data_IF_231486057127
#
_entry.id   IF_231486057127
#
_cell.length_a   1.000
_cell.length_b   1.000
_cell.length_c   1.000
_cell.angle_alpha   90.00
_cell.angle_beta   90.00
_cell.angle_gamma   90.00
#
_symmetry.space_group_name_H-M   'P 1'
#
loop_
_entity.id
_entity.type
_entity.pdbx_description
1 polymer ?
#
# COMPACT_ATOMS: atom_id res chain seq x y z
N UNK A 1 39.47 -40.82 -14.18
CA UNK A 1 39.04 -41.49 -15.31
C UNK A 1 37.47 -41.88 -14.93
N UNK A 2 37.02 -41.66 -15.59
CA UNK A 2 36.81 -41.84 -17.44
C UNK A 2 35.73 -40.28 -17.71
N UNK A 3 35.97 -40.03 -18.54
CA UNK A 3 34.96 -39.34 -19.19
C UNK A 3 33.64 -39.78 -19.99
N UNK A 4 32.45 -39.62 -20.15
CA UNK A 4 31.62 -39.82 -21.26
C UNK A 4 31.22 -38.98 -21.86
N UNK A 5 31.31 -38.83 -23.75
CA UNK A 5 31.24 -37.66 -24.62
C UNK A 5 30.14 -39.02 -25.38
N UNK A 6 28.92 -37.76 -25.62
CA UNK A 6 28.51 -38.57 -26.97
C UNK A 6 27.32 -37.61 -27.36
N UNK A 7 28.03 -36.67 -28.38
CA UNK A 7 27.88 -37.37 -30.03
C UNK A 7 27.04 -36.25 -30.40
N UNK A 8 26.97 -35.42 -31.10
CA UNK A 8 26.14 -34.51 -32.24
C UNK A 8 25.78 -35.68 -33.18
N UNK A 9 24.12 -35.71 -33.99
CA UNK A 9 23.63 -36.05 -34.95
C UNK A 9 23.78 -34.44 -35.80
N UNK A 10 24.37 -34.59 -36.89
CA UNK A 10 23.75 -34.26 -38.38
C UNK A 10 22.62 -35.07 -39.36
N UNK A 11 21.74 -33.93 -39.48
CA UNK A 11 20.82 -34.27 -40.84
C UNK A 11 21.19 -34.22 -41.63
N UNK A 12 21.69 -34.28 -43.09
CA UNK A 12 21.43 -33.45 -44.10
C UNK A 12 20.70 -33.95 -44.92
N UNK A 13 19.42 -33.59 -45.98
CA UNK A 13 19.11 -34.16 -47.48
C UNK A 13 18.92 -33.40 -47.69
N UNK A 14 18.97 -33.09 -49.30
CA UNK A 14 19.33 -32.39 -50.61
C UNK A 14 17.94 -32.77 -51.01
N UNK A 15 16.99 -31.76 -52.09
CA UNK A 15 16.29 -31.94 -53.07
C UNK A 15 16.32 -31.00 -53.85
N UNK A 16 17.08 -31.18 -54.91
CA UNK A 16 16.71 -30.33 -56.70
C UNK A 16 15.88 -30.36 -57.03
N UNK A 17 15.29 -29.24 -57.51
CA UNK A 17 14.98 -29.32 -58.78
C UNK A 17 14.60 -27.93 -59.63
N UNK A 18 15.15 -28.36 -60.65
CA UNK A 18 15.70 -26.83 -61.43
C UNK A 18 14.34 -26.65 -63.00
N UNK A 19 14.39 -25.48 -63.17
CA UNK A 19 13.60 -24.97 -64.15
C UNK A 19 13.81 -23.84 -64.77
N UNK A 20 14.98 -23.69 -65.57
CA UNK A 20 15.08 -22.46 -66.77
C UNK A 20 13.89 -21.92 -67.26
N UNK A 21 13.53 -20.67 -67.24
CA UNK A 21 12.94 -19.77 -68.51
C UNK A 21 13.33 -18.94 -68.56
N UNK A 22 14.40 -18.45 -69.55
CA UNK A 22 14.97 -16.90 -70.11
C UNK A 22 13.78 -16.54 -71.01
N UNK A 23 13.06 -15.53 -70.84
CA UNK A 23 13.26 -14.61 -71.99
C UNK A 23 12.70 -13.36 -71.25
N UNK A 24 13.23 -12.17 -71.10
CA UNK A 24 13.67 -11.11 -72.84
C UNK A 24 12.63 -10.02 -72.57
N UNK A 25 13.23 -8.82 -72.53
CA UNK A 25 12.14 -7.46 -72.09
C UNK A 25 12.88 -6.74 -71.36
N UNK A 26 14.01 -6.00 -71.71
CA UNK A 26 15.10 -5.09 -71.31
C UNK A 26 14.42 -4.30 -71.97
N UNK A 27 13.47 -3.18 -71.74
CA UNK A 27 13.03 -1.61 -72.05
C UNK A 27 12.17 -1.27 -71.56
N UNK A 28 10.87 -1.94 -70.90
CA UNK A 28 9.90 -0.99 -70.18
C UNK A 28 9.98 -1.15 -68.48
N UNK A 29 10.91 -0.98 -67.87
CA UNK A 29 11.55 -0.13 -66.43
C UNK A 29 11.58 0.87 -66.15
N UNK A 30 11.33 2.08 -67.06
CA UNK A 30 12.19 3.21 -66.66
C UNK A 30 10.53 4.26 -67.37
N UNK A 31 9.32 3.87 -67.28
CA UNK A 31 8.61 4.61 -67.17
C UNK A 31 7.33 4.65 -66.37
N UNK A 32 6.99 3.50 -65.44
CA UNK A 32 6.59 2.93 -65.11
C UNK A 32 6.59 3.73 -63.01
N UNK A 33 7.66 4.14 -63.03
CA UNK A 33 8.40 4.96 -61.82
C UNK A 33 8.05 5.99 -61.19
N UNK A 34 7.65 6.97 -62.92
CA UNK A 34 6.73 8.19 -62.72
C UNK A 34 5.80 8.56 -62.37
N UNK A 35 4.71 7.44 -62.68
CA UNK A 35 3.35 7.49 -62.17
C UNK A 35 3.47 6.96 -60.49
N UNK A 36 4.13 6.14 -59.96
CA UNK A 36 4.04 6.24 -58.76
C UNK A 36 4.66 7.71 -57.62
N UNK A 37 5.23 8.37 -58.63
CA UNK A 37 6.12 9.43 -57.58
C UNK A 37 5.26 10.91 -57.44
N UNK A 38 3.92 10.81 -58.48
CA UNK A 38 3.10 12.08 -58.70
C UNK A 38 2.40 12.17 -57.89
N UNK A 39 1.76 11.46 -57.44
CA UNK A 39 0.91 10.74 -56.05
C UNK A 39 1.44 11.26 -54.63
N UNK A 40 2.55 11.09 -54.51
CA UNK A 40 3.10 11.32 -53.27
C UNK A 40 2.78 13.37 -52.79
N UNK A 41 2.52 14.41 -53.57
CA UNK A 41 2.74 15.94 -52.98
C UNK A 41 1.25 16.40 -53.07
N UNK A 42 0.35 15.99 -52.62
CA UNK A 42 -1.18 16.05 -53.12
C UNK A 42 -1.45 15.66 -51.59
N UNK A 43 -0.91 15.71 -50.57
CA UNK A 43 -1.24 14.90 -48.91
C UNK A 43 -0.88 15.95 -48.11
N UNK A 44 -0.57 16.87 -48.30
CA UNK A 44 -0.31 18.19 -47.63
C UNK A 44 -1.44 18.92 -46.97
N UNK A 45 -2.59 18.28 -46.64
CA UNK A 45 -3.19 18.39 -45.46
C UNK A 45 -3.61 17.64 -44.51
N UNK A 46 -3.59 18.14 -43.40
CA UNK A 46 -3.52 16.74 -42.05
C UNK A 46 -4.57 15.46 -41.92
N UNK A 47 -5.28 15.21 -42.93
CA UNK A 47 -5.78 14.17 -42.48
C UNK A 47 -5.35 12.88 -41.43
N UNK A 48 -5.57 12.64 -40.26
CA UNK A 48 -5.49 11.79 -39.32
C UNK A 48 -5.15 10.27 -39.98
N UNK A 49 -5.90 10.13 -41.17
CA UNK A 49 -5.62 9.07 -41.63
C UNK A 49 -5.04 8.33 -42.30
N UNK A 50 -3.79 8.04 -42.51
CA UNK A 50 -2.61 7.51 -43.46
C UNK A 50 -2.69 6.23 -42.86
N UNK A 51 -2.91 5.67 -44.01
CA UNK A 51 -3.17 3.81 -43.85
C UNK A 51 -1.82 3.29 -42.99
N UNK A 52 -0.61 3.87 -42.97
CA UNK A 52 0.12 3.30 -42.21
C UNK A 52 -0.01 3.43 -40.22
N UNK A 53 -0.87 4.89 -39.98
CA UNK A 53 -1.06 4.96 -38.61
C UNK A 53 -2.44 4.32 -38.32
N UNK A 54 -3.43 3.98 -39.25
CA UNK A 54 -4.27 2.84 -39.18
C UNK A 54 -4.15 1.75 -38.91
N UNK A 55 -2.96 1.06 -39.55
CA UNK A 55 -2.66 -0.35 -39.86
C UNK A 55 -2.19 -0.59 -38.00
N UNK A 56 -0.96 0.57 -37.66
CA UNK A 56 -0.50 0.19 -36.49
C UNK A 56 -1.72 0.48 -35.05
N UNK A 57 -2.80 1.72 -35.00
CA UNK A 57 -3.81 1.48 -34.02
C UNK A 57 -4.47 0.02 -33.97
N UNK A 58 -4.78 -0.38 -35.15
CA UNK A 58 -5.42 -1.67 -34.78
C UNK A 58 -4.36 -2.82 -34.44
N UNK A 59 -2.83 -2.80 -35.01
CA UNK A 59 -2.30 -3.75 -34.13
C UNK A 59 -2.20 -3.21 -32.67
N UNK A 60 -1.69 -2.08 -32.68
CA UNK A 60 -1.85 -1.75 -30.66
C UNK A 60 -3.25 -1.63 -30.05
N UNK A 61 -4.51 -2.41 -30.59
CA UNK A 61 -5.29 -2.61 -29.89
C UNK A 61 -5.65 -3.82 -30.09
N UNK A 62 -5.09 -4.89 -31.04
CA UNK A 62 -4.69 -6.20 -30.89
C UNK A 62 -3.74 -6.91 -29.79
N UNK A 63 -2.97 -5.95 -29.86
CA UNK A 63 -1.77 -6.06 -28.41
C UNK A 63 -2.33 -6.06 -27.06
N UNK A 64 -3.39 -5.02 -27.11
CA UNK A 64 -3.72 -4.56 -25.91
C UNK A 64 -5.03 -5.67 -25.19
N UNK A 65 -5.72 -5.92 -26.39
CA UNK A 65 -6.26 -7.25 -26.19
C UNK A 65 -5.41 -8.44 -25.52
N UNK A 66 -4.83 -8.71 -25.89
CA UNK A 66 -3.53 -9.93 -25.50
C UNK A 66 -3.21 -9.79 -24.14
N UNK A 67 -2.43 -8.63 -23.75
CA UNK A 67 -2.00 -7.56 -22.51
C UNK A 67 -3.35 -7.95 -21.39
N UNK A 68 -4.84 -7.52 -21.77
CA UNK A 68 -5.89 -7.60 -21.00
C UNK A 68 -6.07 -9.17 -21.09
N UNK A 69 -6.10 -10.07 -21.75
CA UNK A 69 -6.64 -11.22 -21.44
C UNK A 69 -5.36 -11.83 -20.47
N UNK A 70 -3.94 -11.41 -20.59
CA UNK A 70 -3.00 -11.86 -19.29
C UNK A 70 -3.47 -11.51 -18.10
N UNK A 71 -3.52 -9.76 -18.43
CA UNK A 71 -4.04 -9.57 -17.10
C UNK A 71 -5.29 -9.72 -15.92
N UNK A 72 -6.31 -9.91 -16.78
CA UNK A 72 -7.59 -11.17 -16.17
C UNK A 72 -7.59 -12.82 -15.71
N UNK A 73 -6.01 -13.38 -16.25
CA UNK A 73 -5.99 -14.45 -15.45
C UNK A 73 -6.33 -16.03 -16.46
N UNK A 74 -6.74 -16.62 -15.76
CA UNK A 74 -6.86 -18.19 -16.04
C UNK A 74 -8.80 -18.04 -15.91
N UNK A 75 -9.35 -16.82 -15.02
CA UNK A 75 -10.77 -17.24 -14.86
C UNK A 75 -11.14 -15.51 -14.50
N UNK A 76 -11.10 -15.15 -15.83
CA UNK A 76 -12.37 -13.57 -15.91
C UNK A 76 -13.58 -13.91 -15.43
N UNK A 77 -14.04 -12.87 -14.93
CA UNK A 77 -15.56 -12.61 -15.26
C UNK A 77 -16.22 -12.82 -16.67
N UNK A 78 -17.37 -13.40 -16.47
CA UNK A 78 -17.80 -13.83 -18.00
C UNK A 78 -18.05 -12.71 -18.60
N UNK A 79 -18.80 -11.61 -17.92
CA UNK A 79 -18.83 -10.15 -18.74
C UNK A 79 -17.82 -9.60 -19.35
N UNK A 80 -16.22 -9.42 -18.55
CA UNK A 80 -14.91 -9.60 -18.97
C UNK A 80 -14.69 -10.19 -20.56
N UNK A 81 -14.80 -11.20 -20.26
CA UNK A 81 -14.78 -12.67 -21.63
C UNK A 81 -15.72 -12.15 -22.38
N UNK A 82 -16.79 -11.61 -22.64
CA UNK A 82 -17.26 -10.86 -23.23
C UNK A 82 -16.90 -10.27 -24.15
N UNK A 83 -16.71 -8.83 -23.50
CA UNK A 83 -16.29 -7.61 -24.13
C UNK A 83 -14.77 -7.44 -25.06
N UNK A 84 -13.93 -9.11 -24.16
CA UNK A 84 -12.60 -9.47 -24.96
C UNK A 84 -13.12 -10.16 -26.20
N UNK A 85 -14.20 -11.04 -26.59
CA UNK A 85 -14.63 -11.18 -27.61
C UNK A 85 -15.06 -10.55 -28.91
N UNK A 86 -16.18 -9.41 -28.39
CA UNK A 86 -16.40 -8.46 -29.23
C UNK A 86 -15.13 -7.37 -29.69
N UNK A 87 -14.58 -7.42 -28.86
CA UNK A 87 -13.50 -6.29 -28.96
C UNK A 87 -12.74 -6.94 -30.38
N UNK A 88 -12.10 -8.74 -29.96
CA UNK A 88 -11.68 -9.16 -31.34
C UNK A 88 -12.48 -9.44 -32.81
N UNK A 89 -13.94 -9.41 -32.33
CA UNK A 89 -14.77 -9.44 -33.29
C UNK A 89 -14.05 -7.73 -33.95
N UNK A 90 -14.42 -7.30 -33.44
CA UNK A 90 -14.63 -5.70 -34.26
C UNK A 90 -12.71 -5.43 -34.67
N UNK A 91 -11.74 -6.34 -33.98
CA UNK A 91 -10.26 -5.93 -34.59
C UNK A 91 -10.15 -6.60 -36.22
N UNK A 92 -10.87 -7.87 -36.12
CA UNK A 92 -10.90 -8.78 -37.42
C UNK A 92 -11.56 -7.65 -38.83
N UNK A 93 -12.81 -7.19 -38.14
CA UNK A 93 -13.84 -6.27 -38.77
C UNK A 93 -12.62 -5.01 -39.25
N UNK A 94 -12.12 -4.25 -38.36
CA UNK A 94 -11.34 -3.14 -39.27
C UNK A 94 -9.95 -3.34 -39.64
N UNK A 95 -9.71 -4.61 -39.54
CA UNK A 95 -8.39 -5.15 -40.85
C UNK A 95 -9.40 -5.27 -41.76
N UNK A 96 -10.39 -6.01 -42.51
CA UNK A 96 -11.11 -5.75 -43.22
C UNK A 96 -11.73 -5.04 -44.03
N UNK A 97 -12.24 -3.56 -43.14
CA UNK A 97 -12.20 -2.64 -43.47
C UNK A 97 -11.16 -1.69 -44.06
N UNK A 98 -10.04 -2.30 -43.50
CA UNK A 98 -8.51 -1.55 -44.07
C UNK A 98 -8.52 -2.16 -45.21
N UNK A 99 -8.28 -3.46 -45.46
CA UNK A 99 -7.99 -4.19 -46.43
C UNK A 99 -8.74 -3.60 -48.07
N UNK A 100 -9.73 -2.82 -47.78
CA UNK A 100 -10.68 -2.72 -48.53
C UNK A 100 -10.44 -1.02 -48.77
N UNK A 101 -9.79 -0.50 -48.07
CA UNK A 101 -9.58 1.08 -48.20
C UNK A 101 -10.49 2.02 -47.09
N UNK A 102 -11.03 1.23 -46.68
CA UNK A 102 -11.97 1.92 -46.21
C UNK A 102 -11.78 2.84 -44.18
N UNK A 103 -10.20 3.32 -44.32
CA UNK A 103 -9.18 3.67 -42.99
C UNK A 103 -10.13 4.14 -42.32
N UNK A 104 -10.74 5.37 -42.24
CA UNK A 104 -11.69 5.88 -41.02
C UNK A 104 -12.89 4.71 -40.44
N UNK A 105 -13.28 3.99 -41.21
CA UNK A 105 -14.17 2.90 -40.43
C UNK A 105 -13.08 2.14 -39.81
N UNK A 106 -11.87 1.56 -40.52
CA UNK A 106 -11.76 0.66 -39.72
C UNK A 106 -10.53 1.37 -38.28
N UNK A 107 -10.59 2.73 -38.22
CA UNK A 107 -9.71 3.53 -36.93
C UNK A 107 -10.52 3.00 -36.32
N UNK A 108 -12.09 3.80 -36.50
CA UNK A 108 -13.21 3.41 -35.26
C UNK A 108 -13.40 2.45 -35.03
N UNK A 109 -13.17 1.45 -35.85
CA UNK A 109 -13.21 0.01 -35.36
C UNK A 109 -12.58 -0.35 -34.21
N UNK A 110 -11.06 0.06 -34.04
CA UNK A 110 -10.09 0.02 -33.63
C UNK A 110 -10.19 0.67 -32.13
N UNK A 111 -11.16 2.08 -32.39
CA UNK A 111 -10.62 2.56 -31.01
C UNK A 111 -11.87 1.84 -30.44
N UNK A 112 -12.88 1.55 -31.09
CA UNK A 112 -13.82 0.60 -29.79
C UNK A 112 -13.60 -0.17 -29.28
N UNK A 113 -12.65 -1.06 -30.22
CA UNK A 113 -12.02 -2.55 -29.67
C UNK A 113 -11.35 -2.52 -28.04
N UNK A 114 -10.39 -0.87 -28.11
CA UNK A 114 -10.17 -0.65 -26.97
C UNK A 114 -10.58 0.24 -25.95
N UNK A 115 -11.98 0.28 -26.35
CA UNK A 115 -12.77 0.69 -25.13
C UNK A 115 -13.40 -0.04 -24.78
N UNK A 116 -13.78 -1.78 -25.27
CA UNK A 116 -14.71 -2.58 -24.70
C UNK A 116 -13.14 -3.44 -23.82
N UNK A 117 -11.87 -3.08 -24.20
CA UNK A 117 -10.48 -3.53 -23.70
C UNK A 117 -10.53 -3.12 -22.43
N UNK A 118 -10.92 -1.22 -22.15
CA UNK A 118 -10.92 -0.72 -20.83
C UNK A 118 -12.39 -1.13 -19.81
N UNK A 119 -13.43 -1.64 -20.71
CA UNK A 119 -14.51 -2.16 -20.00
C UNK A 119 -14.20 -3.25 -19.51
N UNK A 120 -13.32 -4.70 -20.04
CA UNK A 120 -13.11 -5.79 -19.65
C UNK A 120 -12.47 -5.56 -18.07
N UNK A 121 -11.69 -4.80 -18.05
CA UNK A 121 -10.78 -4.27 -17.21
C UNK A 121 -11.49 -3.55 -16.18
N UNK A 122 -12.31 -2.35 -16.33
CA UNK A 122 -13.26 -2.09 -15.51
C UNK A 122 -14.29 -3.27 -14.58
N UNK A 123 -14.87 -4.24 -15.67
CA UNK A 123 -15.63 -5.39 -14.77
C UNK A 123 -14.61 -6.02 -13.96
N UNK A 124 -13.62 -6.19 -13.69
CA UNK A 124 -12.63 -6.93 -13.12
C UNK A 124 -12.26 -5.73 -11.75
N UNK A 125 -12.26 -4.81 -12.34
CA UNK A 125 -11.96 -3.56 -11.27
C UNK A 125 -13.60 -3.51 -10.58
N UNK A 126 -14.79 -3.88 -10.90
CA UNK A 126 -16.27 -3.91 -10.38
C UNK A 126 -16.41 -5.06 -9.33
N UNK A 127 -15.53 -5.86 -9.52
CA UNK A 127 -15.55 -6.97 -8.50
C UNK A 127 -15.34 -6.56 -7.14
N UNK A 128 -15.90 -6.69 -6.09
CA UNK A 128 -16.51 -5.84 -5.09
C UNK A 128 -15.25 -6.15 -4.03
N UNK A 129 -15.01 -5.54 -3.57
CA UNK A 129 -13.82 -5.46 -1.93
C UNK A 129 -13.76 -6.92 -1.51
N UNK A 130 -14.90 -7.44 -0.70
CA UNK A 130 -15.28 -8.11 -0.63
C UNK A 130 -15.06 -9.40 -1.33
N UNK A 131 -15.54 -9.73 -3.00
CA UNK A 131 -15.25 -10.72 -3.64
C UNK A 131 -13.38 -10.83 -3.27
N UNK A 132 -13.05 -9.97 -3.76
CA UNK A 132 -11.51 -10.02 -3.60
C UNK A 132 -10.84 -10.75 -2.31
N UNK A 133 -11.23 -10.04 -1.28
CA UNK A 133 -11.10 -10.54 0.00
C UNK A 133 -11.16 -11.73 0.08
N UNK A 134 -12.49 -12.62 -0.21
CA UNK A 134 -13.13 -13.76 -0.18
C UNK A 134 -12.60 -14.58 -1.15
N UNK A 135 -11.71 -14.37 -1.97
CA UNK A 135 -11.00 -14.87 -3.08
C UNK A 135 -9.77 -15.38 -2.45
N UNK A 136 -8.99 -13.98 -2.10
CA UNK A 136 -7.56 -14.18 -1.20
C UNK A 136 -7.27 -14.72 -0.13
N UNK A 137 -8.65 -14.94 0.97
CA UNK A 137 -8.76 -15.93 1.86
C UNK A 137 -8.78 -17.13 1.52
N UNK A 138 -9.65 -17.19 0.68
CA UNK A 138 -9.41 -19.03 0.17
C UNK A 138 -8.63 -19.46 -0.41
N UNK A 139 -7.41 -18.70 -1.03
CA UNK A 139 -6.22 -18.81 -1.59
C UNK A 139 -5.23 -19.13 -0.92
N UNK A 140 -4.92 -18.55 0.56
CA UNK A 140 -4.09 -18.54 1.78
C UNK A 140 -5.22 -19.79 2.12
N UNK A 141 -6.05 -20.23 2.50
CA UNK A 141 -6.42 -21.26 3.33
C UNK A 141 -6.31 -22.22 2.16
N UNK A 142 -5.95 -22.62 0.93
CA UNK A 142 -5.44 -24.02 0.43
C UNK A 142 -4.56 -24.04 0.69
N UNK A 143 -3.62 -22.94 0.23
CA UNK A 143 -2.04 -23.32 0.53
C UNK A 143 -2.05 -23.60 2.10
N UNK A 144 -2.44 -23.12 3.00
CA UNK A 144 -2.56 -23.92 4.40
C UNK A 144 -2.87 -24.91 4.46
N UNK A 145 -3.97 -25.96 4.00
CA UNK A 145 -4.66 -27.04 3.81
C UNK A 145 -3.43 -28.29 3.29
N UNK A 146 -2.91 -27.63 2.03
CA UNK A 146 -1.76 -28.07 1.36
C UNK A 146 -0.65 -28.80 1.92
N UNK A 147 0.01 -27.67 3.27
CA UNK A 147 1.12 -27.83 3.65
C UNK A 147 0.51 -28.44 4.42
N UNK A 148 -0.56 -28.47 5.47
CA UNK A 148 -0.85 -29.10 6.85
C UNK A 148 -1.05 -30.71 6.81
N UNK A 149 -1.81 -30.76 5.95
CA UNK A 149 -2.70 -32.25 5.50
C UNK A 149 -1.32 -33.11 5.92
N UNK A 150 -0.32 -33.88 5.01
CA UNK A 150 0.73 -34.49 5.09
C UNK A 150 0.93 -34.82 7.01
N UNK A 151 1.23 -33.43 7.27
CA UNK A 151 1.73 -33.41 8.88
C UNK A 151 0.78 -33.92 9.65
N UNK A 152 -0.25 -33.52 9.82
CA UNK A 152 -1.42 -33.98 10.46
C UNK A 152 -1.67 -35.65 10.64
N UNK A 153 -1.62 -35.86 9.10
CA UNK A 153 -1.53 -37.91 9.24
C UNK A 153 -0.67 -38.18 9.45
N UNK A 154 0.70 -37.65 9.18
CA UNK A 154 1.82 -38.33 9.91
C UNK A 154 1.68 -38.07 11.13
N UNK A 155 1.05 -37.76 11.96
CA UNK A 155 1.53 -37.16 13.40
C UNK A 155 0.19 -38.36 14.34
N UNK A 156 -0.81 -38.63 13.61
CA UNK A 156 -2.01 -39.55 13.84
C UNK A 156 -2.31 -38.91 14.75
N UNK A 157 -2.33 -37.36 15.36
CA UNK A 157 -3.09 -36.79 16.43
C UNK A 157 -4.65 -36.79 16.17
N UNK A 158 -5.54 -37.34 17.04
CA UNK A 158 -7.27 -37.24 16.47
C UNK A 158 -7.09 -35.84 16.96
N UNK A 159 -7.24 -34.96 17.66
CA UNK A 159 -7.50 -33.47 18.04
C UNK A 159 -7.20 -32.63 16.84
N UNK A 160 -5.62 -32.70 16.21
CA UNK A 160 -5.54 -31.84 15.11
C UNK A 160 -6.17 -32.42 14.14
N UNK A 161 -6.94 -33.72 13.62
CA UNK A 161 -7.80 -34.21 12.80
C UNK A 161 -8.88 -33.35 12.50
N UNK A 162 -9.52 -33.52 14.29
CA UNK A 162 -10.67 -32.88 14.00
C UNK A 162 -10.37 -31.08 14.00
N UNK A 163 -9.60 -30.32 14.40
CA UNK A 163 -9.32 -28.86 13.83
C UNK A 163 -9.66 -29.12 12.62
N UNK A 164 -8.32 -29.82 11.75
CA UNK A 164 -8.40 -29.50 10.35
C UNK A 164 -9.72 -30.27 9.65
N UNK A 165 -10.47 -30.97 10.14
CA UNK A 165 -11.32 -31.37 9.16
C UNK A 165 -12.54 -30.30 9.05
N UNK A 166 -12.63 -29.61 10.44
CA UNK A 166 -13.45 -28.26 10.53
C UNK A 166 -12.76 -27.29 10.05
N UNK A 167 -11.64 -27.00 9.93
CA UNK A 167 -11.52 -25.57 8.63
C UNK A 167 -11.58 -26.29 7.72
N UNK A 168 -11.46 -27.32 6.97
CA UNK A 168 -11.75 -27.93 5.72
C UNK A 168 -13.36 -27.96 5.34
N UNK A 169 -14.05 -27.85 6.39
CA UNK A 169 -15.63 -27.83 5.71
C UNK A 169 -15.83 -26.45 5.60
N UNK A 170 -15.41 -25.83 6.79
CA UNK A 170 -15.31 -23.99 7.07
C UNK A 170 -15.08 -23.51 5.15
N UNK A 171 -13.61 -24.19 4.62
CA UNK A 171 -13.44 -23.72 3.23
C UNK A 171 -14.42 -23.86 2.27
N UNK A 172 -14.35 -25.19 1.87
CA UNK A 172 -15.74 -25.63 1.31
C UNK A 172 -16.75 -25.22 0.90
N UNK A 173 -17.19 -24.80 2.65
CA UNK A 173 -18.40 -23.95 2.75
C UNK A 173 -18.32 -22.18 1.86
N UNK A 174 -16.94 -21.67 2.21
CA UNK A 174 -16.61 -20.68 1.83
C UNK A 174 -16.73 -20.44 0.30
N UNK A 175 -15.83 -21.70 -0.37
CA UNK A 175 -15.65 -21.98 -1.73
C UNK A 175 -17.63 -21.51 -1.85
N UNK A 176 -18.52 -22.41 -2.00
CA UNK A 176 -19.93 -22.66 -2.45
C UNK A 176 -20.47 -20.83 -1.66
N UNK A 177 -20.27 -20.26 -1.14
CA UNK A 177 -20.51 -19.37 -0.78
C UNK A 177 -20.32 -18.75 -1.66
N UNK A 178 -19.45 -18.29 -2.25
CA UNK A 178 -17.95 -17.13 -3.25
C UNK A 178 -19.15 -17.56 -5.08
N UNK A 179 -19.17 -18.61 -5.08
CA UNK A 179 -19.56 -19.27 -6.00
C UNK A 179 -21.29 -18.53 -6.20
N UNK A 180 -22.39 -19.00 -4.99
CA UNK A 180 -23.38 -18.06 -5.02
C UNK A 180 -23.62 -16.24 -5.11
N UNK A 181 -22.51 -15.82 -4.94
CA UNK A 181 -22.09 -14.61 -5.00
C UNK A 181 -22.45 -14.17 -4.00
N UNK A 182 -22.40 -14.35 -2.63
CA UNK A 182 -22.29 -14.21 -1.10
C UNK A 182 -20.72 -14.06 -0.47
N UNK A 183 -20.18 -12.80 -1.40
CA UNK A 183 -18.94 -12.76 -0.66
C UNK A 183 -18.57 -12.67 0.32
N UNK A 184 -19.28 -11.58 1.11
CA UNK A 184 -19.21 -11.49 2.40
C UNK A 184 -19.60 -12.88 3.10
N UNK A 185 -20.19 -13.36 3.26
CA UNK A 185 -20.18 -14.80 3.78
C UNK A 185 -19.41 -15.64 3.85
N UNK A 186 -18.36 -15.61 2.26
CA UNK A 186 -17.56 -16.16 1.90
C UNK A 186 -16.28 -16.20 2.97
N UNK A 187 -16.42 -14.92 2.73
CA UNK A 187 -14.55 -14.12 3.20
C UNK A 187 -14.86 -14.46 4.72
N UNK A 188 -16.44 -15.00 5.60
CA UNK A 188 -16.16 -14.64 6.85
C UNK A 188 -15.90 -15.82 7.21
N UNK A 189 -16.14 -17.09 6.40
CA UNK A 189 -16.10 -18.73 6.45
C UNK A 189 -14.49 -18.83 6.46
N UNK A 190 -13.91 -18.08 5.43
CA UNK A 190 -12.77 -18.11 4.63
C UNK A 190 -11.03 -17.88 5.82
N UNK A 191 -12.40 -16.60 6.89
CA UNK A 191 -11.05 -16.07 7.55
C UNK A 191 -11.53 -17.33 8.84
N UNK A 192 -12.45 -17.92 9.26
CA UNK A 192 -12.62 -18.65 10.47
C UNK A 192 -11.60 -20.13 9.84
N UNK A 193 -11.99 -20.26 9.01
CA UNK A 193 -10.94 -22.28 8.38
C UNK A 193 -9.86 -21.44 8.58
N UNK A 194 -9.23 -19.96 7.94
CA UNK A 194 -7.76 -19.91 8.48
C UNK A 194 -7.32 -19.63 9.68
N UNK A 195 -7.70 -19.35 10.87
CA UNK A 195 -7.90 -19.05 11.98
C UNK A 195 -7.98 -20.35 12.50
N UNK A 196 -8.49 -21.30 11.99
CA UNK A 196 -8.09 -22.79 12.58
C UNK A 196 -6.76 -23.52 12.17
N UNK A 197 -6.79 -23.36 10.80
CA UNK A 197 -5.33 -23.65 10.15
C UNK A 197 -4.07 -23.02 10.53
N UNK A 198 -4.15 -21.91 11.11
CA UNK A 198 -3.22 -21.25 11.64
C UNK A 198 -2.95 -21.64 13.22
N UNK A 199 -4.00 -22.32 13.91
CA UNK A 199 -3.91 -22.77 15.41
C UNK A 199 -3.21 -24.13 15.59
N UNK A 200 -3.77 -24.96 14.28
CA UNK A 200 -2.90 -25.62 13.92
C UNK A 200 -1.27 -25.99 13.64
N UNK A 201 -1.14 -25.00 12.54
CA UNK A 201 0.18 -24.30 12.49
C UNK A 201 0.84 -24.29 13.88
N UNK A 202 0.52 -23.26 15.00
CA UNK A 202 1.33 -23.01 15.93
C UNK A 202 1.27 -24.26 17.05
N UNK A 203 0.43 -24.90 16.81
CA UNK A 203 0.31 -26.11 18.01
C UNK A 203 1.79 -27.27 17.03
N UNK A 204 2.17 -27.44 15.79
CA UNK A 204 2.70 -27.73 15.38
C UNK A 204 4.42 -27.36 15.33
N UNK A 205 4.59 -25.86 15.35
CA UNK A 205 5.30 -24.47 15.74
C UNK A 205 5.92 -25.05 17.02
N UNK A 206 5.16 -25.24 18.00
CA UNK A 206 5.69 -25.90 19.69
C UNK A 206 4.95 -25.06 20.50
N UNK A 207 3.69 -24.62 20.38
CA UNK A 207 3.08 -24.47 21.56
C UNK A 207 2.38 -23.01 21.63
N UNK A 208 2.28 -22.88 22.73
CA UNK A 208 1.31 -21.40 23.56
C UNK A 208 2.34 -20.44 22.90
N UNK A 209 3.53 -20.18 23.36
CA UNK A 209 4.28 -19.01 22.31
C UNK A 209 4.15 -18.79 20.91
N UNK A 210 4.08 -20.33 19.83
CA UNK A 210 4.03 -19.54 18.51
C UNK A 210 2.46 -19.11 18.46
N UNK A 211 1.84 -19.94 19.49
CA UNK A 211 -0.25 -18.84 19.17
C UNK A 211 0.02 -17.80 19.57
N UNK A 212 0.84 -17.25 20.60
CA UNK A 212 0.78 -15.65 20.77
C UNK A 212 1.38 -15.23 19.66
N UNK A 213 2.69 -15.56 18.80
CA UNK A 213 3.67 -14.92 18.14
C UNK A 213 2.16 -14.99 16.35
N UNK A 214 1.48 -16.14 16.36
CA UNK A 214 0.79 -16.24 15.05
C UNK A 214 -0.16 -15.23 15.04
N UNK A 215 -1.14 -15.06 16.87
CA UNK A 215 -1.86 -13.75 16.55
C UNK A 215 -1.57 -12.32 16.69
N UNK A 216 -0.55 -12.50 16.58
CA UNK A 216 0.42 -11.22 16.48
C UNK A 216 0.36 -10.64 14.82
N UNK A 217 1.30 -11.65 14.24
CA UNK A 217 1.18 -12.00 12.73
C UNK A 217 0.20 -11.65 12.06
N UNK A 218 -0.83 -12.26 12.31
CA UNK A 218 -2.37 -11.64 12.28
C UNK A 218 -2.96 -10.46 12.05
N UNK A 219 -2.69 -9.65 13.19
CA UNK A 219 -3.09 -8.42 13.59
C UNK A 219 -2.20 -7.46 12.68
N UNK A 220 -0.98 -7.98 12.23
CA UNK A 220 -0.45 -7.31 11.44
C UNK A 220 -0.71 -7.43 10.31
N UNK A 221 -1.31 -8.61 9.47
CA UNK A 221 -2.22 -8.73 8.66
C UNK A 221 -3.17 -7.89 8.33
N UNK A 222 -4.04 -7.66 9.48
CA UNK A 222 -4.92 -6.90 9.25
C UNK A 222 -4.91 -5.54 9.28
N UNK A 223 -3.93 -4.82 9.77
CA UNK A 223 -3.14 -3.49 9.56
C UNK A 223 -2.90 -3.11 8.27
N UNK A 224 -2.47 -3.97 7.18
CA UNK A 224 -1.69 -4.02 6.75
C UNK A 224 -3.20 -4.27 5.59
N UNK A 225 -4.00 -5.11 5.48
CA UNK A 225 -5.34 -5.06 4.24
C UNK A 225 -5.84 -4.04 4.65
N UNK A 226 -6.20 -3.51 6.42
CA UNK A 226 -7.03 -2.33 6.62
C UNK A 226 -6.40 -1.01 5.48
N UNK A 227 -4.94 -0.75 5.76
CA UNK A 227 -4.33 -0.04 5.02
C UNK A 227 -4.75 0.37 3.43
N UNK A 228 -4.33 -1.44 2.87
CA UNK A 228 -4.77 -1.12 1.12
C UNK A 228 -5.92 -0.95 1.01
N UNK A 229 -7.01 -1.33 1.67
CA UNK A 229 -8.74 -1.21 1.63
C UNK A 229 -9.22 0.33 1.23
N UNK A 230 -8.41 1.11 2.55
CA UNK A 230 -8.99 2.31 3.11
C UNK A 230 -8.18 3.48 1.89
N UNK A 231 -7.30 3.43 1.47
CA UNK A 231 -6.47 4.19 0.50
C UNK A 231 -6.56 3.48 -0.95
N UNK A 232 -6.97 2.38 -1.36
CA UNK A 232 -7.06 1.82 -2.64
C UNK A 232 -6.05 2.05 -3.64
N UNK A 233 -6.18 2.03 -4.82
CA UNK A 233 -5.36 2.36 -5.90
C UNK A 233 -4.95 4.09 -5.50
N UNK A 234 -5.12 4.92 -4.44
CA UNK A 234 -5.02 5.92 -4.46
C UNK A 234 -3.69 6.13 -3.41
N UNK A 235 -2.83 5.19 -3.32
CA UNK A 235 -2.39 5.77 -2.06
C UNK A 235 -0.71 6.20 -2.62
N UNK A 236 -0.06 7.10 -1.93
CA UNK A 236 0.99 7.89 -2.39
C UNK A 236 2.17 6.74 -2.55
N UNK A 237 3.10 6.88 -3.29
CA UNK A 237 4.13 6.54 -4.09
C UNK A 237 4.89 6.15 -2.81
N UNK A 238 5.32 7.03 -1.41
CA UNK A 238 5.99 6.65 -0.62
C UNK A 238 5.44 5.72 0.65
N UNK A 239 4.11 6.15 0.50
CA UNK A 239 3.20 5.07 1.51
C UNK A 239 2.90 3.44 1.01
N UNK A 240 3.01 3.40 -0.45
CA UNK A 240 2.90 2.46 -1.02
C UNK A 240 4.37 1.46 -1.15
N UNK A 241 5.68 2.30 -1.21
CA UNK A 241 6.76 1.84 -0.99
C UNK A 241 7.41 0.82 0.60
N UNK A 242 6.25 1.83 1.37
CA UNK A 242 6.20 1.23 2.80
C UNK A 242 4.91 -0.22 2.87
N UNK A 243 4.39 0.03 2.85
CA UNK A 243 3.45 -1.66 2.56
C UNK A 243 3.81 -2.71 1.34
N UNK A 244 4.31 -2.13 0.51
CA UNK A 244 5.33 -3.14 -0.17
C UNK A 244 6.03 -3.71 0.77
N UNK A 245 6.98 -3.11 1.43
CA UNK A 245 8.24 -3.46 2.33
C UNK A 245 7.77 -4.28 3.52
N UNK A 246 6.42 -3.76 4.47
CA UNK A 246 5.48 -4.32 5.36
C UNK A 246 5.06 -5.83 4.61
N UNK A 247 4.53 -5.70 3.81
CA UNK A 247 4.18 -7.29 3.33
C UNK A 247 5.06 -8.27 2.99
N UNK A 248 6.49 -7.94 2.22
CA UNK A 248 7.81 -8.31 1.99
C UNK A 248 7.78 -8.93 3.53
N UNK A 249 8.11 -8.28 4.49
CA UNK A 249 8.23 -8.48 6.04
C UNK A 249 7.45 -9.62 6.61
N UNK A 250 6.32 -9.32 6.36
CA UNK A 250 5.43 -10.40 6.85
C UNK A 250 4.87 -11.49 6.59
N UNK A 251 5.38 -11.54 5.09
CA UNK A 251 5.33 -13.14 4.40
C UNK A 251 6.72 -13.49 4.41
N UNK A 252 7.90 -12.42 5.36
CA UNK A 252 9.37 -13.29 5.90
C UNK A 252 8.83 -13.84 7.33
N UNK A 253 7.84 -13.03 8.03
CA UNK A 253 7.35 -13.83 9.34
C UNK A 253 6.75 -14.97 9.37
N UNK A 254 6.13 -15.01 8.25
CA UNK A 254 5.21 -16.57 8.02
C UNK A 254 6.16 -17.92 7.48
N UNK A 255 6.93 -17.32 6.75
CA UNK A 255 8.13 -18.71 6.64
C UNK A 255 9.14 -18.45 7.83
N UNK A 256 9.47 -17.73 8.53
CA UNK A 256 10.15 -18.08 9.63
C UNK A 256 9.48 -18.75 10.75
N UNK A 257 8.13 -18.35 11.16
CA UNK A 257 7.31 -19.14 11.99
C UNK A 257 7.17 -20.44 11.35
N UNK A 258 6.93 -20.90 10.08
CA UNK A 258 6.64 -22.38 9.33
C UNK A 258 7.58 -22.85 9.65
N UNK A 259 9.32 -22.43 10.02
CA UNK A 259 10.46 -22.86 10.41
C UNK A 259 10.77 -23.44 11.87
N UNK A 260 9.27 -22.84 12.72
CA UNK A 260 9.66 -22.85 13.73
C UNK A 260 10.61 -21.81 14.80
N UNK A 261 10.93 -20.36 13.90
CA UNK A 261 12.04 -19.59 13.94
C UNK A 261 10.56 -18.79 15.34
N UNK A 262 10.10 -18.81 16.17
CA UNK A 262 9.83 -18.11 16.42
C UNK A 262 9.71 -16.76 16.68
N UNK A 263 11.14 -16.37 17.46
CA UNK A 263 11.89 -15.12 17.24
C UNK A 263 11.72 -14.39 16.16
N UNK A 264 12.71 -15.30 15.07
CA UNK A 264 12.72 -14.03 14.13
C UNK A 264 11.08 -13.86 13.07
N UNK A 265 10.53 -14.22 13.35
CA UNK A 265 9.00 -14.24 13.19
C UNK A 265 8.31 -13.23 13.92
N UNK A 266 8.98 -13.17 15.28
CA UNK A 266 8.01 -12.26 16.05
C UNK A 266 8.89 -10.59 15.57
N UNK A 267 10.10 -10.71 15.89
CA UNK A 267 10.91 -9.14 14.99
C UNK A 267 10.63 -9.12 13.84
N UNK A 268 10.04 -9.72 12.52
CA UNK A 268 9.83 -9.41 11.62
C UNK A 268 8.49 -9.02 11.72
N UNK A 269 7.20 -9.76 12.26
CA UNK A 269 6.19 -9.19 11.97
C UNK A 269 6.16 -7.44 13.19
N UNK A 270 6.46 -7.27 13.82
CA UNK A 270 7.10 -6.14 14.42
C UNK A 270 7.26 -4.96 13.57
N UNK A 271 8.41 -5.21 12.91
CA UNK A 271 8.77 -4.31 12.09
C UNK A 271 7.79 -4.39 10.57
N UNK A 272 7.48 -5.14 10.19
CA UNK A 272 6.44 -5.32 9.29
C UNK A 272 5.06 -4.16 9.65
N UNK A 273 4.48 -4.62 10.92
CA UNK A 273 3.15 -3.47 11.62
C UNK A 273 3.97 -2.42 11.67
N UNK A 274 5.46 -1.85 12.01
CA UNK A 274 5.69 -0.52 12.04
C UNK A 274 5.62 0.24 10.74
N UNK A 275 6.17 -0.56 9.67
CA UNK A 275 5.82 0.31 8.21
C UNK A 275 4.37 -0.20 7.98
N UNK A 276 3.85 -0.24 8.40
CA UNK A 276 1.86 -0.49 8.01
C UNK A 276 1.70 0.49 8.44
N UNK A 277 2.00 0.66 9.62
CA UNK A 277 1.52 1.91 10.48
C UNK A 277 1.91 3.41 9.96
N UNK A 278 3.03 3.09 9.51
CA UNK A 278 4.11 4.79 8.85
C UNK A 278 3.08 4.60 7.77
N UNK A 279 3.06 3.43 7.01
CA UNK A 279 2.68 4.15 5.45
C UNK A 279 1.10 4.24 5.87
N UNK A 280 0.26 4.16 6.93
CA UNK A 280 -1.12 4.51 7.00
C UNK A 280 -1.41 5.86 7.32
N UNK A 281 -0.27 6.07 8.20
CA UNK A 281 -0.57 7.76 8.69
C UNK A 281 0.09 8.21 7.18
N UNK A 282 1.35 8.22 6.26
CA UNK A 282 1.38 8.89 4.92
C UNK A 282 0.42 9.08 4.23
N UNK A 283 -0.50 7.67 3.90
CA UNK A 283 -1.74 7.72 3.12
C UNK A 283 -3.19 8.62 3.93
N UNK A 284 -3.19 8.81 4.92
CA UNK A 284 -3.83 9.61 5.50
C UNK A 284 -4.78 9.28 6.47
N UNK A 285 -4.02 7.91 7.09
CA UNK A 285 -5.34 7.55 7.93
C UNK A 285 -5.35 7.56 9.41
N UNK A 286 -4.49 8.86 9.71
CA UNK A 286 -4.55 9.86 10.60
C UNK A 286 -5.34 10.98 10.13
N UNK A 287 -6.68 10.75 9.53
CA UNK A 287 -7.06 11.73 9.05
C UNK A 287 -8.73 10.97 8.86
N UNK A 288 -9.20 9.96 9.71
CA UNK A 288 -10.30 10.08 10.13
C UNK A 288 -11.24 10.81 9.96
N UNK A 289 -12.66 10.63 9.66
CA UNK A 289 -13.52 12.41 9.64
C UNK A 289 -13.88 12.64 10.95
N UNK A 290 -14.03 11.84 12.25
CA UNK A 290 -14.33 12.23 13.71
C UNK A 290 -12.86 12.72 14.04
N UNK A 291 -12.18 11.70 13.80
CA UNK A 291 -10.43 12.35 14.68
C UNK A 291 -10.24 14.02 13.79
N UNK A 292 -10.59 14.64 12.57
CA UNK A 292 -10.42 15.77 12.04
C UNK A 292 -11.53 16.49 13.01
N UNK A 293 -12.79 16.33 12.58
CA UNK A 293 -13.81 16.72 13.58
C UNK A 293 -13.51 17.21 15.43
N UNK A 294 -12.91 16.39 15.84
CA UNK A 294 -12.41 16.14 17.11
C UNK A 294 -11.32 17.35 17.30
N UNK A 295 -10.62 17.53 16.15
CA UNK A 295 -9.28 18.12 16.27
C UNK A 295 -9.80 20.11 15.52
N UNK A 296 -10.70 19.68 14.90
CA UNK A 296 -11.40 21.37 14.52
C UNK A 296 -12.28 21.89 15.82
N UNK A 297 -12.92 20.91 16.49
CA UNK A 297 -13.41 21.65 18.27
C UNK A 297 -11.95 22.10 18.61
N UNK A 298 -11.22 20.82 18.83
CA UNK A 298 -10.40 21.47 19.88
C UNK A 298 -9.36 23.06 19.56
N UNK A 299 -9.45 23.01 18.45
CA UNK A 299 -8.90 24.02 17.80
C UNK A 299 -9.94 25.03 18.04
N UNK A 300 -11.13 25.31 18.13
CA UNK A 300 -12.48 26.17 18.43
C UNK A 300 -12.17 26.43 19.50
N UNK A 301 -11.84 25.76 20.56
CA UNK A 301 -11.66 25.54 22.27
C UNK A 301 -10.54 26.10 22.69
N UNK A 302 -9.70 25.70 22.14
CA UNK A 302 -8.26 27.09 22.36
C UNK A 302 -8.14 28.22 21.95
N UNK A 303 -8.66 28.62 20.65
CA UNK A 303 -9.03 29.89 20.59
C UNK A 303 -10.02 30.72 21.41
N UNK A 304 -11.07 30.25 21.90
CA UNK A 304 -11.58 30.95 22.72
C UNK A 304 -11.04 31.21 24.45
N UNK A 305 -10.16 30.07 24.46
CA UNK A 305 -9.43 29.98 25.79
C UNK A 305 -8.04 31.17 25.59
N UNK A 306 -7.49 31.38 24.80
CA UNK A 306 -5.66 31.75 24.26
C UNK A 306 -6.71 33.38 23.85
N UNK A 307 -7.57 33.77 23.24
CA UNK A 307 -8.43 35.16 22.90
C UNK A 307 -6.90 35.69 22.15
N UNK A 308 -6.26 35.38 20.97
CA UNK A 308 -5.36 35.46 20.26
C UNK A 308 -5.64 37.08 19.67
N UNK A 309 -4.62 38.04 19.20
CA UNK A 309 -4.91 39.19 17.97
C UNK A 309 -5.99 38.75 17.14
N UNK A 310 -6.70 40.14 16.70
CA UNK A 310 -7.81 39.72 16.01
C UNK A 310 -7.42 38.85 14.25
N UNK A 311 -6.28 39.48 13.94
CA UNK A 311 -5.89 38.75 12.96
C UNK A 311 -5.50 37.34 12.33
N UNK A 312 -4.83 36.76 13.53
CA UNK A 312 -4.17 35.25 13.87
C UNK A 312 -6.02 34.58 13.99
N UNK A 313 -6.98 35.36 15.00
CA UNK A 313 -8.42 34.30 15.47
C UNK A 313 -8.87 34.87 13.93
N UNK A 314 -9.01 35.39 12.90
CA UNK A 314 -9.43 35.80 11.46
C UNK A 314 -8.82 34.62 10.64
N UNK A 315 -7.25 34.64 10.70
CA UNK A 315 -6.73 33.39 9.53
C UNK A 315 -7.16 31.98 10.18
N UNK A 316 -6.96 31.61 11.64
CA UNK A 316 -7.43 30.33 12.18
C UNK A 316 -8.49 30.12 12.03
N UNK A 317 -9.72 30.85 12.06
CA UNK A 317 -10.76 30.67 11.76
C UNK A 317 -11.32 30.53 10.66
N UNK A 318 -10.77 30.90 9.32
CA UNK A 318 -11.05 30.71 7.98
C UNK A 318 -10.50 29.35 7.78
N UNK A 319 -9.17 28.77 8.05
CA UNK A 319 -8.37 27.80 8.00
C UNK A 319 -9.20 26.57 8.96
N UNK A 320 -10.09 26.55 9.59
CA UNK A 320 -11.42 25.77 10.32
C UNK A 320 -12.20 25.62 9.47
N UNK A 321 -12.98 26.89 8.87
CA UNK A 321 -14.36 27.04 8.06
C UNK A 321 -13.58 26.19 6.84
N UNK A 322 -12.40 26.53 6.43
CA UNK A 322 -11.85 25.36 4.66
C UNK A 322 -11.59 23.67 5.26
N UNK A 323 -11.30 23.28 6.47
CA UNK A 323 -10.89 22.12 6.76
C UNK A 323 -12.71 21.37 7.11
N UNK A 324 -13.23 22.44 7.50
CA UNK A 324 -14.62 21.43 7.42
C UNK A 324 -15.61 21.65 6.19
N UNK A 325 -15.29 22.59 5.22
CA UNK A 325 -15.80 22.18 4.09
C UNK A 325 -15.11 21.44 3.00
N UNK A 326 -13.72 20.96 3.72
CA UNK A 326 -13.18 19.81 2.75
C UNK A 326 -13.33 18.55 3.51
N UNK A 327 -13.64 18.32 4.95
CA UNK A 327 -14.17 17.67 5.39
C UNK A 327 -15.60 17.04 4.74
N UNK A 328 -16.54 17.96 4.88
CA UNK A 328 -18.02 17.66 4.43
C UNK A 328 -17.79 16.90 2.96
N UNK A 329 -16.87 17.06 1.75
CA UNK A 329 -16.85 17.13 0.12
C UNK A 329 -15.87 16.04 0.61
N UNK A 330 -15.34 15.25 1.61
CA UNK A 330 -14.66 13.81 1.91
C UNK A 330 -13.25 14.08 1.48
N UNK A 331 -12.68 15.32 1.40
CA UNK A 331 -11.62 15.84 1.26
C UNK A 331 -10.63 15.90 2.20
N UNK A 332 -10.60 14.22 2.80
CA UNK A 332 -9.96 14.16 4.24
C UNK A 332 -8.35 14.82 4.53
N UNK A 333 -7.85 14.72 3.60
CA UNK A 333 -6.20 14.76 3.55
C UNK A 333 -6.02 16.37 3.60
N UNK A 334 -7.23 17.35 2.74
CA UNK A 334 -7.09 18.45 2.77
C UNK A 334 -7.21 18.75 4.30
N UNK A 335 -8.20 18.78 4.38
CA UNK A 335 -9.23 18.85 5.82
C UNK A 335 -8.26 18.85 6.85
N UNK A 336 -7.23 17.84 6.74
CA UNK A 336 -6.26 17.66 8.19
C UNK A 336 -5.05 18.80 7.50
N UNK A 337 -4.90 18.62 6.44
CA UNK A 337 -3.97 20.02 6.52
C UNK A 337 -4.42 20.93 6.85
N UNK A 338 -5.19 21.73 6.66
CA UNK A 338 -5.43 22.86 6.77
C UNK A 338 -5.84 22.83 8.62
N UNK A 339 -6.46 21.92 8.93
CA UNK A 339 -6.38 21.47 10.95
C UNK A 339 -4.69 21.98 11.10
N UNK A 340 -3.92 21.20 10.64
CA UNK A 340 -2.60 20.96 11.15
C UNK A 340 -2.05 22.42 11.00
N UNK A 341 -2.33 23.05 9.60
CA UNK A 341 -2.04 25.40 9.70
C UNK A 341 -2.45 25.60 10.62
N UNK A 342 -3.44 25.58 11.14
CA UNK A 342 -4.29 26.55 11.94
C UNK A 342 -3.72 25.95 13.50
N UNK A 343 -3.53 24.77 13.52
CA UNK A 343 -2.63 24.45 14.78
C UNK A 343 -1.03 25.39 15.09
N UNK A 344 -0.68 25.01 14.00
CA UNK A 344 1.09 26.00 13.68
C UNK A 344 0.87 27.18 13.95
N UNK A 345 -0.38 27.70 13.66
CA UNK A 345 -0.63 29.42 13.86
C UNK A 345 -0.89 29.70 15.50
N UNK A 346 -1.93 28.47 15.79
CA UNK A 346 -2.57 28.96 16.92
C UNK A 346 -0.95 28.65 18.03
N UNK A 347 -0.32 27.66 17.79
CA UNK A 347 1.20 27.06 18.43
C UNK A 347 2.34 28.16 18.62
N UNK A 348 2.15 29.05 17.21
CA UNK A 348 3.20 30.34 17.11
C UNK A 348 2.80 31.06 18.03
N UNK A 349 1.67 31.70 18.66
CA UNK A 349 1.16 33.19 19.23
C UNK A 349 0.94 31.72 20.70
N UNK A 350 0.96 30.81 20.70
CA UNK A 350 1.06 30.83 22.78
C UNK A 350 2.51 30.54 22.48
N UNK A 351 3.39 29.92 21.91
CA UNK A 351 4.66 29.64 21.91
C UNK A 351 4.92 31.63 21.80
N UNK A 352 4.27 32.24 21.62
CA UNK A 352 4.97 34.14 21.76
C UNK A 352 4.14 34.76 22.97
N UNK A 353 2.51 33.80 23.02
CA UNK A 353 2.34 34.79 24.81
C UNK A 353 2.70 34.21 25.88
N UNK A 354 3.34 32.72 25.86
CA UNK A 354 4.28 31.80 26.69
C UNK A 354 5.83 32.37 26.56
N UNK A 355 6.38 33.20 25.80
CA UNK A 355 7.67 33.32 25.69
C UNK A 355 8.67 34.00 27.08
N UNK A 356 7.41 34.28 28.37
CA UNK A 356 8.26 34.80 29.38
C UNK A 356 6.87 33.71 30.54
N UNK A 357 7.71 32.80 31.00
CA UNK A 357 7.14 32.14 31.70
C UNK A 357 6.89 32.91 33.36
N UNK A 358 5.91 32.69 33.94
CA UNK A 358 5.85 34.10 34.92
C UNK A 358 6.42 33.67 35.88
N UNK A 359 6.95 34.32 36.79
CA UNK A 359 8.08 34.65 38.06
C UNK A 359 7.50 33.46 38.91
N UNK A 360 5.92 33.76 39.07
CA UNK A 360 5.81 32.34 39.89
C UNK A 360 5.69 31.12 39.40
N UNK A 361 5.45 31.05 38.45
CA UNK A 361 5.31 29.35 37.59
C UNK A 361 6.70 28.59 38.03
N UNK A 362 8.24 29.70 37.48
CA UNK A 362 9.35 29.18 37.80
C UNK A 362 9.83 29.25 38.80
N UNK A 363 8.78 29.93 39.85
CA UNK A 363 9.77 29.71 41.42
C UNK A 363 8.79 28.27 41.74
N UNK A 364 7.95 27.91 41.64
CA UNK A 364 6.99 26.62 42.04
C UNK A 364 7.57 25.78 41.18
N UNK A 365 8.16 25.69 39.74
CA UNK A 365 9.03 24.42 39.65
C UNK A 365 10.69 24.54 40.03
N UNK A 366 11.31 25.46 40.02
CA UNK A 366 12.61 25.16 41.27
C UNK A 366 11.95 24.63 42.62
N UNK A 367 11.19 25.30 43.44
CA UNK A 367 11.13 24.73 44.43
C UNK A 367 10.19 23.34 44.49
N UNK A 368 9.84 22.55 43.61
CA UNK A 368 9.02 21.40 43.45
C UNK A 368 10.31 20.06 42.93
N UNK A 369 11.69 20.57 42.37
CA UNK A 369 12.83 20.15 41.64
C UNK A 369 13.41 20.59 43.21
N UNK A 370 13.61 21.16 43.81
CA UNK A 370 14.23 21.33 44.80
C UNK A 370 14.02 20.07 45.91
N UNK A 371 12.88 19.89 46.34
CA UNK A 371 12.20 18.89 46.68
C UNK A 371 12.21 17.44 46.25
N UNK A 372 12.57 17.53 44.63
CA UNK A 372 13.00 15.97 44.20
C UNK A 372 14.37 15.67 44.39
N UNK A 373 15.41 16.55 44.29
CA UNK A 373 16.97 16.55 44.40
C UNK A 373 17.02 16.21 45.80
N UNK A 374 16.22 16.91 46.94
CA UNK A 374 16.56 16.44 48.47
C UNK A 374 15.92 15.31 48.67
N UNK A 375 15.10 14.43 48.16
CA UNK A 375 14.79 13.23 48.52
C UNK A 375 14.99 12.04 47.49
N UNK A 376 16.09 12.37 46.81
CA UNK A 376 16.90 11.51 46.28
C UNK A 376 17.78 10.68 46.74
N UNK A 377 18.16 9.39 47.00
CA UNK A 377 19.35 8.86 47.71
C UNK A 377 19.99 8.05 46.21
N UNK A 378 21.40 8.46 46.79
CA UNK A 378 22.09 7.79 45.70
C UNK A 378 23.00 6.97 46.18
N UNK A 379 22.80 5.74 45.75
CA UNK A 379 23.31 4.02 46.20
C UNK A 379 24.55 4.01 45.86
N UNK A 380 24.86 4.17 44.13
CA UNK A 380 26.27 4.23 43.74
C UNK A 380 26.82 5.09 43.28
N UNK A 381 28.48 5.46 42.92
CA UNK A 381 29.22 6.49 42.13
C UNK A 381 28.13 6.68 40.88
N UNK A 382 27.74 6.49 40.40
CA UNK A 382 27.03 7.01 39.20
C UNK A 382 25.86 7.77 39.51
N UNK A 383 25.08 7.07 40.23
CA UNK A 383 23.74 8.02 41.07
C UNK A 383 24.30 9.34 41.84
N UNK A 384 25.43 9.12 42.29
CA UNK A 384 25.87 10.26 42.78
C UNK A 384 26.31 11.67 41.96
N UNK A 385 26.96 11.15 41.26
CA UNK A 385 27.40 12.09 40.06
C UNK A 385 26.48 12.79 39.58
N UNK A 386 25.85 12.16 38.74
CA UNK A 386 23.56 12.58 38.91
C UNK A 386 23.46 13.29 39.65
N UNK A 387 23.46 12.78 40.97
CA UNK A 387 22.44 13.95 41.77
C UNK A 387 23.32 15.40 42.02
N UNK A 388 24.77 15.31 41.57
CA UNK A 388 25.67 16.67 41.57
C UNK A 388 25.50 17.01 40.35
N UNK A 389 25.51 16.93 39.34
CA UNK A 389 25.28 17.54 38.12
C UNK A 389 23.65 17.75 38.49
N UNK A 390 22.46 17.33 38.89
CA UNK A 390 21.14 17.73 39.21
C UNK A 390 21.34 19.00 39.82
N UNK A 391 21.96 18.99 40.95
CA UNK A 391 22.33 20.38 41.96
C UNK A 391 22.96 21.55 41.13
N UNK A 392 23.78 21.23 40.64
CA UNK A 392 23.96 22.11 39.84
C UNK A 392 23.74 22.90 38.92
N UNK A 393 22.97 22.06 37.84
CA UNK A 393 21.81 22.72 37.16
C UNK A 393 20.46 23.28 37.70
N UNK A 394 20.56 22.80 38.34
CA UNK A 394 19.12 23.75 39.54
C UNK A 394 20.17 24.76 40.53
N UNK A 395 21.36 24.97 40.73
CA UNK A 395 21.77 26.36 41.28
C UNK A 395 21.84 26.95 40.59
N UNK A 396 22.27 26.62 38.90
CA UNK A 396 22.46 27.61 37.75
C UNK A 396 20.92 28.39 37.40
N UNK A 397 19.62 27.57 37.54
CA UNK A 397 18.33 27.69 37.31
C UNK A 397 18.08 29.05 38.26
N UNK A 398 18.58 28.81 39.46
CA UNK A 398 17.92 29.68 40.85
C UNK A 398 18.46 30.87 40.23
N UNK A 399 20.13 31.22 39.61
CA UNK A 399 20.76 31.89 39.43
C UNK A 399 20.32 32.82 37.92
N UNK A 400 19.63 32.19 37.49
CA UNK A 400 19.14 32.85 36.24
C UNK A 400 17.80 33.25 36.47
N UNK A 401 16.96 32.44 37.48
CA UNK A 401 15.72 32.93 38.12
C UNK A 401 16.43 34.41 38.66
N UNK A 402 17.15 34.57 39.57
CA UNK A 402 16.80 35.80 40.11
C UNK A 402 17.82 36.99 39.04
N UNK A 403 18.00 36.73 37.55
CA UNK A 403 18.28 37.43 36.60
C UNK A 403 17.16 37.81 36.19
N UNK A 404 15.57 37.23 36.51
CA UNK A 404 14.58 37.46 35.40
C UNK A 404 14.89 36.85 34.17
N UNK A 405 15.81 35.96 34.16
CA UNK A 405 15.97 35.05 32.83
C UNK A 405 14.68 33.66 32.68
N UNK A 406 14.08 34.01 33.02
CA UNK A 406 12.90 32.93 33.46
C UNK A 406 12.11 31.84 32.70
N UNK A 407 13.04 31.95 31.11
CA UNK A 407 12.75 30.70 30.59
C UNK A 407 14.04 30.14 30.67
N UNK A 408 15.70 30.65 30.83
CA UNK A 408 16.69 29.91 31.01
C UNK A 408 16.49 29.18 32.49
N UNK A 409 16.14 29.87 33.28
CA UNK A 409 15.73 29.28 34.54
C UNK A 409 14.71 27.41 34.38
N UNK A 410 13.78 28.46 33.68
CA UNK A 410 12.60 26.78 33.66
C UNK A 410 13.41 25.76 33.04
N UNK A 411 14.50 26.18 31.73
CA UNK A 411 14.74 25.41 30.91
C UNK A 411 15.89 23.85 31.57
N UNK A 412 16.52 25.16 32.40
CA UNK A 412 17.26 24.01 33.59
C UNK A 412 17.12 23.60 34.79
N UNK A 413 15.69 23.84 35.04
CA UNK A 413 15.05 23.24 36.12
C UNK A 413 14.61 21.82 35.87
N UNK A 414 14.08 21.78 34.46
CA UNK A 414 13.45 20.72 33.63
C UNK A 414 14.40 19.73 33.66
N UNK A 415 15.75 20.35 33.16
CA UNK A 415 16.84 19.18 32.94
C UNK A 415 17.48 18.46 34.66
N UNK A 416 17.73 19.54 35.44
CA UNK A 416 17.84 18.76 36.74
C UNK A 416 16.86 17.87 37.08
N UNK A 417 15.60 18.02 37.03
CA UNK A 417 14.43 17.30 37.27
C UNK A 417 14.59 15.64 36.23
N UNK A 418 14.80 16.02 35.30
CA UNK A 418 15.34 14.69 34.41
C UNK A 418 16.38 13.59 34.61
N UNK A 419 17.40 14.65 34.77
CA UNK A 419 18.66 14.03 36.18
C UNK A 419 18.39 13.24 36.80
N UNK A 420 17.24 13.91 37.93
CA UNK A 420 16.90 13.37 39.08
C UNK A 420 16.52 11.72 38.66
N UNK A 421 15.05 12.19 37.86
CA UNK A 421 14.38 10.85 37.82
C UNK A 421 15.13 9.57 37.10
N UNK A 422 16.22 10.17 36.25
CA UNK A 422 17.22 9.04 35.97
C UNK A 422 18.20 7.89 37.24
N UNK A 423 18.29 8.57 38.31
CA UNK A 423 18.68 7.95 39.11
C UNK A 423 17.67 7.45 40.08
N UNK A 424 16.55 7.56 40.22
CA UNK A 424 15.05 6.36 40.86
C UNK A 424 14.92 5.29 39.33
N UNK A 425 15.48 5.24 38.82
CA UNK A 425 15.21 4.20 37.57
C UNK A 425 15.91 3.25 38.22
#
# INVERSE_FOLDING_TARGET
MEQKSIHLGKYSEAILFGGDILFGGDIMKRSIIIIILVSAVLFGQGNSSSPGRVLHRIDMASDFIEQVSSQLGENPPEQAIAYLEQARELIQQARDEYDNGNLTTAENLAEQAQNLCQQALSVQRSESSETRKAKRALEQCRSLMEKLGPQITSLNDNSLSDLFNRGSDLFKNAQSSLDKGDARLAYSMAKQAKSLFRKISAILAGGANAEKIMTIIERTDEIIEQTEDEFGGNIPADAKALLDAANKLQKSAYEAFDRGDIRAAADMTMSARQKAQEAHKIAGGSFSPEFIKTEIEQIKSALAQIKPPAEIYSEVNGLIEQAQIALDNRQYRRAASLVRDAKKILGQENLQSNQMPSPESVNQAIEMTDKLIDSAKAEDETSKNLLEQAKDKQQQAKQDYMRGKYSDALNKTRIAKEIVQQIQQ
#
